data_IF_929948805707
#
_entry.id   IF_929948805707
#
_cell.length_a   1.000
_cell.length_b   1.000
_cell.length_c   1.000
_cell.angle_alpha   90.00
_cell.angle_beta   90.00
_cell.angle_gamma   90.00
#
_symmetry.space_group_name_H-M   'P 1'
#
loop_
_entity.id
_entity.type
_entity.pdbx_description
1 polymer ?
#
# COMPACT_ATOMS: atom_id res chain seq x y z
N UNK A 1 8.70 11.43 -9.15
CA UNK A 1 7.99 11.18 -9.87
C UNK A 1 7.43 9.41 -9.16
N UNK A 2 6.10 9.70 -8.80
CA UNK A 2 5.67 8.19 -8.21
C UNK A 2 4.41 7.33 -8.93
N UNK A 3 4.96 6.37 -8.89
CA UNK A 3 4.54 5.29 -9.71
C UNK A 3 2.54 5.25 -9.42
N UNK A 4 1.24 5.29 -9.87
CA UNK A 4 0.20 5.10 -9.16
C UNK A 4 -0.47 4.33 -9.70
N UNK A 5 -0.57 3.34 -10.44
CA UNK A 5 -0.89 2.65 -11.76
C UNK A 5 0.09 2.13 -12.82
N UNK A 6 -0.27 0.63 -12.67
CA UNK A 6 0.64 -0.40 -13.86
C UNK A 6 -0.98 -0.65 -15.18
N UNK A 7 -0.06 -0.42 -16.36
CA UNK A 7 -1.38 -0.90 -17.33
C UNK A 7 -0.85 -1.38 -18.24
N UNK A 8 -1.38 -2.68 -19.34
CA UNK A 8 -0.95 -3.27 -20.13
C UNK A 8 -1.73 -3.93 -20.97
N UNK A 9 -1.53 -4.01 -22.36
CA UNK A 9 -2.27 -5.35 -23.04
C UNK A 9 -1.79 -6.60 -22.16
N UNK A 10 -2.84 -7.30 -22.45
CA UNK A 10 -2.80 -8.72 -21.57
C UNK A 10 -2.29 -9.56 -22.71
N UNK A 11 -1.20 -10.57 -22.38
CA UNK A 11 -0.94 -11.67 -23.25
C UNK A 11 -1.31 -12.45 -23.38
N UNK A 12 -0.86 -12.96 -24.64
CA UNK A 12 -2.36 -13.57 -25.46
C UNK A 12 -2.34 -15.04 -25.08
N UNK A 13 -1.10 -15.51 -24.45
CA UNK A 13 -1.33 -16.89 -23.80
C UNK A 13 -2.01 -16.58 -22.52
N UNK A 14 -1.89 -15.61 -21.93
CA UNK A 14 -3.17 -15.01 -20.58
C UNK A 14 -4.04 -15.70 -20.89
N UNK A 15 -5.04 -15.18 -21.93
CA UNK A 15 -5.93 -15.23 -22.57
C UNK A 15 -6.43 -16.81 -23.24
N UNK A 16 -5.22 -17.07 -23.65
CA UNK A 16 -5.57 -18.84 -24.41
C UNK A 16 -5.83 -19.66 -23.25
N UNK A 17 -5.40 -19.55 -22.03
CA UNK A 17 -5.44 -20.57 -20.74
C UNK A 17 -6.83 -20.11 -20.28
N UNK A 18 -7.26 -19.15 -20.49
CA UNK A 18 -8.32 -18.89 -19.76
C UNK A 18 -9.87 -18.98 -21.14
N UNK A 19 -9.25 -19.26 -22.03
CA UNK A 19 -10.30 -20.39 -23.39
C UNK A 19 -10.88 -18.62 -23.90
N UNK A 20 -9.95 -17.89 -24.16
CA UNK A 20 -10.48 -16.35 -24.92
C UNK A 20 -8.93 -15.98 -25.30
N UNK A 21 -8.66 -16.86 -26.52
CA UNK A 21 -7.43 -17.05 -27.35
C UNK A 21 -8.01 -15.96 -29.02
N UNK A 22 -8.88 -16.24 -29.05
CA UNK A 22 -9.93 -14.88 -30.03
C UNK A 22 -10.19 -13.39 -29.49
N UNK A 23 -9.95 -13.15 -27.93
CA UNK A 23 -9.79 -11.85 -27.61
C UNK A 23 -8.71 -11.06 -26.94
N UNK A 24 -8.50 -9.90 -27.06
CA UNK A 24 -7.59 -8.54 -26.86
C UNK A 24 -8.52 -8.25 -26.37
N UNK A 25 -7.36 -7.87 -24.89
CA UNK A 25 -7.92 -7.16 -23.47
C UNK A 25 -6.76 -6.45 -22.94
N UNK A 26 -7.07 -5.13 -22.23
CA UNK A 26 -6.08 -4.98 -21.18
C UNK A 26 -6.28 -4.62 -20.04
N UNK A 27 -5.25 -4.82 -19.07
CA UNK A 27 -5.15 -4.50 -17.86
C UNK A 27 -5.05 -3.92 -17.02
N UNK A 28 -5.39 -2.98 -15.62
CA UNK A 28 -5.03 -1.65 -15.27
C UNK A 28 -5.20 -2.39 -13.28
N UNK A 29 -4.10 -2.16 -12.79
CA UNK A 29 -4.24 -2.10 -11.19
C UNK A 29 -3.54 -1.07 -10.60
N UNK A 30 -4.30 -0.78 -9.52
CA UNK A 30 -4.30 0.43 -8.64
C UNK A 30 -4.09 0.39 -7.70
N UNK A 31 -3.35 0.57 -6.92
CA UNK A 31 -3.18 0.94 -5.60
C UNK A 31 -3.64 2.01 -4.50
N UNK A 32 -4.87 1.21 -4.28
CA UNK A 32 -6.18 2.28 -3.48
C UNK A 32 -5.48 3.08 -2.54
N UNK A 33 -4.54 2.71 -1.63
CA UNK A 33 -3.91 3.30 -0.50
C UNK A 33 -2.67 4.31 -0.84
N UNK A 34 -1.98 4.18 -1.96
CA UNK A 34 -1.18 4.86 -2.66
C UNK A 34 -1.70 6.01 -3.21
N UNK A 35 -2.86 5.83 -4.00
CA UNK A 35 -4.07 6.89 -4.70
C UNK A 35 -4.04 8.10 -3.41
N UNK A 36 -5.22 7.00 -2.03
CA UNK A 36 -5.91 7.68 -1.04
C UNK A 36 -4.62 8.25 -0.64
N UNK A 37 -3.22 8.25 -0.16
CA UNK A 37 -2.20 8.98 0.61
C UNK A 37 -1.96 10.05 -0.71
N UNK A 38 -1.82 10.07 -1.66
CA UNK A 38 -1.80 11.16 -2.48
C UNK A 38 -2.50 12.47 -2.72
N UNK A 39 -3.81 11.78 -2.38
CA UNK A 39 -5.23 12.47 -2.99
C UNK A 39 -5.50 13.66 -1.63
N UNK A 40 -5.69 12.78 -0.56
CA UNK A 40 -5.68 13.03 0.76
C UNK A 40 -4.85 13.58 1.74
N UNK A 41 -3.16 13.34 0.65
CA UNK A 41 -2.03 13.74 1.51
C UNK A 41 -2.05 13.08 3.32
N UNK A 42 -2.38 11.92 3.21
CA UNK A 42 -2.09 11.00 4.54
C UNK A 42 -0.42 10.49 4.43
N UNK A 43 -0.24 10.97 5.29
CA UNK A 43 1.43 10.67 5.98
C UNK A 43 1.89 9.45 5.64
N UNK A 44 0.86 8.15 6.09
CA UNK A 44 1.59 6.97 6.37
C UNK A 44 0.41 5.98 6.53
N UNK A 45 0.34 5.13 5.54
CA UNK A 45 -0.29 3.66 5.36
C UNK A 45 -0.76 3.06 6.70
N UNK A 46 -0.32 3.04 7.76
CA UNK A 46 -1.27 2.48 9.10
C UNK A 46 -2.53 3.53 9.35
N UNK A 47 -2.49 4.80 8.82
CA UNK A 47 -3.84 5.17 9.22
C UNK A 47 -4.62 4.74 9.05
N UNK A 48 -4.91 3.54 8.01
CA UNK A 48 -6.32 3.31 7.08
C UNK A 48 -6.27 2.07 8.06
N UNK A 49 -5.21 1.38 9.21
CA UNK A 49 -5.54 0.38 10.12
C UNK A 49 -5.90 0.98 11.13
N UNK A 50 -5.77 1.92 11.22
CA UNK A 50 -6.85 3.00 12.97
C UNK A 50 -8.10 2.39 12.75
N UNK A 51 -8.45 2.20 14.56
CA UNK A 51 -9.56 2.80 14.79
C UNK A 51 -10.06 3.96 15.60
N UNK A 52 -8.93 4.56 15.32
CA UNK A 52 -9.20 6.65 15.50
C UNK A 52 -10.33 7.50 15.00
N UNK A 53 -11.35 7.26 16.29
CA UNK A 53 -12.44 8.29 15.36
C UNK A 53 -11.69 9.54 15.00
N UNK A 54 -11.11 9.66 15.29
CA UNK A 54 -10.11 11.56 14.89
C UNK A 54 -9.59 11.53 13.48
N UNK A 55 -9.53 10.25 12.92
CA UNK A 55 -8.93 9.90 11.35
C UNK A 55 -10.44 10.15 10.44
N UNK A 56 -11.25 8.65 11.11
CA UNK A 56 -12.76 8.38 10.53
C UNK A 56 -13.48 9.62 10.30
N UNK A 57 -13.69 10.44 11.06
CA UNK A 57 -14.46 11.91 11.14
C UNK A 57 -14.30 12.93 10.08
N UNK A 58 -12.47 12.62 9.55
CA UNK A 58 -12.17 13.89 8.34
C UNK A 58 -12.65 13.55 7.00
N UNK A 59 -13.38 12.55 7.01
CA UNK A 59 -13.63 11.85 5.09
C UNK A 59 -15.16 11.99 5.63
N UNK A 60 -15.49 12.80 3.92
CA UNK A 60 -16.83 12.65 3.71
C UNK A 60 -16.89 12.28 2.36
N UNK A 61 -17.89 11.62 1.89
CA UNK A 61 -18.06 10.89 0.61
C UNK A 61 -18.50 12.36 -0.37
N UNK A 62 -17.99 12.33 -1.39
CA UNK A 62 -17.52 13.08 -2.89
C UNK A 62 -16.76 14.34 -1.94
N UNK A 63 -15.78 14.53 -1.07
CA UNK A 63 -15.14 15.56 -0.68
C UNK A 63 -14.16 15.29 -1.03
N UNK A 64 -12.97 15.64 -1.28
CA UNK A 64 -10.87 15.38 -1.17
C UNK A 64 -11.17 16.60 -0.29
N UNK A 65 -10.29 16.07 0.84
CA UNK A 65 -10.13 16.59 1.86
C UNK A 65 -8.80 16.46 2.53
N UNK A 66 -7.97 17.28 2.79
CA UNK A 66 -6.29 16.92 3.11
C UNK A 66 -6.37 16.66 4.06
N UNK A 67 -5.71 15.72 4.69
CA UNK A 67 -5.69 14.94 6.18
C UNK A 67 -5.03 15.94 6.82
N UNK A 68 -5.38 15.91 8.14
CA UNK A 68 -5.16 17.18 9.24
C UNK A 68 -4.47 15.88 10.21
N UNK A 69 -3.09 15.92 10.44
CA UNK A 69 -2.08 15.10 11.17
C UNK A 69 -2.52 15.07 12.63
N UNK A 70 -2.82 14.19 13.51
CA UNK A 70 -3.54 14.21 14.67
C UNK A 70 -2.19 13.23 15.70
N UNK A 71 -1.29 14.12 15.67
CA UNK A 71 0.08 13.01 16.33
C UNK A 71 -0.45 13.27 18.05
N UNK A 72 -0.38 12.03 19.01
CA UNK A 72 -0.04 12.09 20.09
C UNK A 72 1.40 12.16 20.95
N UNK A 73 2.60 11.61 20.18
CA UNK A 73 3.45 11.99 20.99
C UNK A 73 5.15 11.79 19.80
N UNK A 74 6.15 12.30 20.67
CA UNK A 74 6.99 11.89 19.33
C UNK A 74 7.90 10.49 19.55
N UNK A 75 8.53 10.63 17.82
CA UNK A 75 9.41 9.18 17.74
C UNK A 75 10.21 8.79 18.81
N UNK A 76 10.15 7.40 18.91
CA UNK A 76 11.82 6.70 19.97
C UNK A 76 12.34 5.50 18.71
N UNK A 77 13.57 6.41 18.54
CA UNK A 77 14.65 5.44 17.83
C UNK A 77 15.34 4.48 18.44
N UNK A 78 15.24 2.88 18.42
CA UNK A 78 16.61 1.97 19.05
C UNK A 78 16.97 1.23 18.14
N UNK A 79 18.37 0.85 17.95
CA UNK A 79 18.98 0.03 16.58
C UNK A 79 19.13 -1.20 17.35
N UNK A 80 19.39 -2.26 16.69
CA UNK A 80 19.52 -3.61 16.93
C UNK A 80 20.09 -4.55 16.27
N UNK A 81 21.36 -5.15 17.05
CA UNK A 81 22.53 -6.11 15.95
C UNK A 81 22.23 -7.41 16.32
N UNK A 82 22.72 -8.65 15.63
CA UNK A 82 22.17 -9.86 15.79
C UNK A 82 23.41 -10.25 14.50
N UNK A 83 24.09 -11.55 15.01
CA UNK A 83 24.36 -12.75 13.83
C UNK A 83 23.39 -13.24 13.45
N UNK A 84 23.66 -13.14 12.11
CA UNK A 84 23.10 -13.58 11.07
C UNK A 84 23.38 -15.13 10.83
N UNK A 85 22.34 -15.81 10.08
CA UNK A 85 22.48 -17.55 9.95
C UNK A 85 22.65 -17.41 8.45
N UNK A 86 23.20 -18.33 7.86
CA UNK A 86 23.96 -19.02 6.76
C UNK A 86 22.25 -18.70 5.45
N UNK A 87 21.66 -19.06 6.22
CA UNK A 87 20.08 -18.82 5.41
C UNK A 87 18.89 -17.55 5.74
N UNK A 88 19.61 -16.20 6.25
CA UNK A 88 18.67 -15.57 6.54
C UNK A 88 18.20 -15.19 5.28
N UNK A 89 16.85 -14.53 5.84
CA UNK A 89 16.00 -13.59 4.59
C UNK A 89 15.59 -12.50 5.48
N UNK A 90 15.57 -11.13 4.85
CA UNK A 90 15.43 -9.49 5.98
C UNK A 90 13.95 -10.04 5.72
N UNK A 91 13.04 -10.70 4.98
CA UNK A 91 11.35 -10.12 5.33
C UNK A 91 10.70 -11.58 6.70
N UNK A 92 12.41 -12.33 7.24
CA UNK A 92 11.44 -12.68 8.23
C UNK A 92 11.87 -12.39 9.53
N UNK A 93 12.18 -11.16 9.44
CA UNK A 93 12.79 -10.25 10.58
C UNK A 93 11.80 -8.99 10.18
N UNK A 94 11.31 -8.60 9.61
CA UNK A 94 10.34 -7.52 9.03
C UNK A 94 8.80 -8.33 9.53
N UNK A 95 8.35 -9.58 9.69
CA UNK A 95 7.26 -9.98 9.80
C UNK A 95 7.21 -10.54 11.26
N UNK A 96 8.41 -10.89 12.13
CA UNK A 96 8.65 -10.99 13.23
C UNK A 96 8.23 -9.42 13.40
N UNK A 97 9.22 -8.61 13.75
CA UNK A 97 8.64 -6.82 13.79
C UNK A 97 7.03 -6.73 13.78
N UNK A 98 6.32 -7.22 12.54
CA UNK A 98 5.23 -6.57 12.43
C UNK A 98 3.93 -7.82 13.60
N UNK A 99 4.49 -8.74 13.78
CA UNK A 99 3.35 -9.68 14.63
C UNK A 99 3.79 -9.39 16.22
#
# INVERSE_FOLDING_TARGET
>A
WLEVLGCGVIHEEVLSMADRAERRGWAFGLGLERLAMILFEIPDIRLFWTDDERFHSQFKEGQIIKFDPYSKFPPVFKDIAFWLPEDFVENDFFEMARG
#
